data_IF_303104931427
#
_entry.id   IF_303104931427
#
_cell.length_a   1.000
_cell.length_b   1.000
_cell.length_c   1.000
_cell.angle_alpha   90.00
_cell.angle_beta   90.00
_cell.angle_gamma   90.00
#
_symmetry.space_group_name_H-M   'P 1'
#
loop_
_entity.id
_entity.type
_entity.pdbx_description
1 polymer ?
#
# COMPACT_ATOMS: atom_id res chain seq x y z
N UNK A 1 -8.99 -8.22 -16.34
CA UNK A 1 -8.06 -7.35 -17.66
C UNK A 1 -7.34 -6.36 -17.40
N UNK A 2 -6.57 -5.72 -18.23
CA UNK A 2 -5.67 -4.88 -17.68
C UNK A 2 -5.79 -3.38 -18.69
N UNK A 3 -5.70 -2.24 -18.01
CA UNK A 3 -5.96 -1.22 -19.06
C UNK A 3 -4.71 -0.14 -18.11
N UNK A 4 -4.06 1.05 -19.37
CA UNK A 4 -3.03 1.78 -18.93
C UNK A 4 -2.65 2.88 -19.90
N UNK A 5 -2.84 4.31 -19.26
CA UNK A 5 -2.13 5.24 -20.33
C UNK A 5 -0.74 5.35 -19.48
N UNK A 6 0.48 6.27 -20.44
CA UNK A 6 1.56 6.34 -20.31
C UNK A 6 1.78 7.78 -20.86
N UNK A 7 1.80 8.40 -19.95
CA UNK A 7 1.68 10.07 -20.67
C UNK A 7 3.45 10.72 -20.28
N UNK A 8 4.11 10.55 -21.15
CA UNK A 8 5.95 10.99 -21.05
C UNK A 8 5.92 12.25 -21.65
N UNK A 9 6.82 13.07 -21.08
CA UNK A 9 7.35 14.52 -21.88
C UNK A 9 6.55 15.82 -21.64
N UNK A 10 5.83 15.45 -21.07
CA UNK A 10 4.93 16.67 -20.32
C UNK A 10 5.60 17.75 -19.82
N UNK A 11 5.60 18.91 -19.64
CA UNK A 11 6.27 20.14 -19.21
C UNK A 11 7.64 20.02 -19.56
N UNK A 12 7.88 20.06 -20.92
CA UNK A 12 9.21 19.63 -21.05
C UNK A 12 10.07 18.49 -20.82
N UNK A 13 9.36 17.28 -20.46
CA UNK A 13 9.77 16.44 -20.16
C UNK A 13 10.05 16.39 -18.62
N UNK A 14 9.40 16.97 -17.76
CA UNK A 14 9.93 17.01 -16.50
C UNK A 14 8.69 16.50 -15.74
N UNK A 15 7.65 16.21 -16.41
CA UNK A 15 6.79 15.46 -15.85
C UNK A 15 5.68 14.19 -17.21
N UNK A 16 5.46 13.08 -15.33
CA UNK A 16 5.36 11.67 -16.20
C UNK A 16 3.89 11.87 -15.75
N UNK A 17 2.82 11.29 -16.31
CA UNK A 17 2.11 10.52 -15.85
C UNK A 17 1.86 8.73 -16.41
N UNK A 18 1.00 8.03 -14.86
CA UNK A 18 1.35 7.13 -15.51
C UNK A 18 -0.09 6.47 -14.82
N UNK A 19 -0.89 6.07 -15.93
CA UNK A 19 -2.70 5.40 -15.02
C UNK A 19 -2.40 3.80 -15.56
N UNK A 20 -2.69 2.71 -14.44
CA UNK A 20 -3.28 1.83 -14.87
C UNK A 20 -4.51 1.57 -13.91
N UNK A 21 -5.18 0.51 -14.96
CA UNK A 21 -6.56 0.33 -14.31
C UNK A 21 -6.44 -1.71 -14.63
N UNK A 22 -7.23 -2.08 -13.79
CA UNK A 22 -7.29 -3.77 -12.88
C UNK A 22 -8.51 -3.81 -13.04
N UNK A 23 -9.19 -4.69 -13.60
CA UNK A 23 -10.53 -5.40 -13.89
C UNK A 23 -10.78 -6.97 -13.82
N UNK A 24 -11.90 -7.48 -13.24
CA UNK A 24 -11.41 -8.98 -13.21
C UNK A 24 -12.12 -9.63 -11.78
N UNK A 25 -12.16 -11.03 -12.14
CA UNK A 25 -12.68 -11.69 -10.77
C UNK A 25 -11.33 -12.24 -10.05
N UNK A 26 -11.14 -11.44 -9.51
CA UNK A 26 -10.14 -11.67 -8.74
C UNK A 26 -9.56 -12.40 -7.49
N UNK A 27 -11.03 -13.59 -6.71
CA UNK A 27 -11.28 -14.10 -5.62
C UNK A 27 -11.16 -15.44 -5.94
N UNK A 28 -10.32 -15.87 -5.08
CA UNK A 28 -10.41 -17.72 -5.02
C UNK A 28 -11.69 -18.22 -4.67
N UNK A 29 -12.20 -19.47 -4.99
CA UNK A 29 -13.67 -20.65 -4.42
C UNK A 29 -12.98 -20.76 -3.20
N UNK A 30 -11.79 -21.21 -2.92
CA UNK A 30 -11.28 -21.76 -1.44
C UNK A 30 -11.33 -20.85 -0.74
N UNK A 31 -11.32 -19.65 -0.68
CA UNK A 31 -10.96 -18.59 0.18
C UNK A 31 -12.53 -18.27 0.86
N UNK A 32 -13.74 -18.32 0.19
CA UNK A 32 -14.52 -17.24 0.89
C UNK A 32 -15.97 -17.50 0.81
N UNK A 33 -15.57 -19.08 1.58
CA UNK A 33 -16.96 -19.71 1.67
C UNK A 33 -18.60 -19.81 1.00
N UNK A 34 -19.56 -19.04 1.58
CA UNK A 34 -20.99 -18.67 0.70
C UNK A 34 -20.83 -17.29 -0.56
N UNK A 35 -19.04 -17.09 -0.75
CA UNK A 35 -19.06 -16.10 -1.99
C UNK A 35 -18.55 -16.70 -3.03
N UNK A 36 -19.43 -16.25 -4.61
CA UNK A 36 -19.36 -17.26 -5.31
C UNK A 36 -17.93 -16.45 -5.80
N UNK A 37 -16.82 -17.31 -6.27
CA UNK A 37 -15.65 -16.55 -6.43
C UNK A 37 -15.97 -16.94 -8.33
N UNK A 38 -15.15 -16.15 -8.89
CA UNK A 38 -15.13 -16.01 -10.15
C UNK A 38 -16.06 -15.02 -10.92
N UNK A 39 -17.09 -14.57 -10.26
CA UNK A 39 -18.50 -13.99 -10.09
C UNK A 39 -18.43 -12.79 -9.95
N UNK A 40 -17.62 -12.27 -8.47
CA UNK A 40 -17.40 -11.35 -7.55
C UNK A 40 -16.12 -10.34 -8.45
N UNK A 41 -16.69 -8.68 -8.99
CA UNK A 41 -15.37 -8.61 -9.56
C UNK A 41 -14.84 -7.42 -8.79
N UNK A 42 -13.46 -7.39 -8.78
CA UNK A 42 -12.30 -6.45 -8.55
C UNK A 42 -12.12 -5.22 -9.41
N UNK A 43 -12.26 -3.84 -8.77
CA UNK A 43 -11.65 -2.61 -9.86
C UNK A 43 -10.71 -2.23 -8.86
N UNK A 44 -9.23 -2.18 -9.36
CA UNK A 44 -7.89 -1.38 -8.80
C UNK A 44 -7.80 -0.33 -10.23
N UNK A 45 -7.54 0.83 -9.38
CA UNK A 45 -6.82 1.90 -10.54
C UNK A 45 -5.76 2.76 -9.64
N UNK A 46 -5.09 3.06 -10.01
CA UNK A 46 -3.65 3.61 -9.54
C UNK A 46 -3.26 4.45 -11.13
N UNK A 47 -3.21 5.70 -10.46
CA UNK A 47 -2.93 7.19 -10.99
C UNK A 47 -1.32 7.70 -10.19
N UNK A 48 -0.19 7.66 -11.16
CA UNK A 48 0.75 7.77 -11.23
C UNK A 48 0.98 9.49 -11.71
N UNK A 49 1.97 10.33 -10.94
CA UNK A 49 2.49 11.93 -11.11
C UNK A 49 3.85 11.87 -10.87
N UNK A 50 4.78 11.75 -11.64
CA UNK A 50 5.97 12.18 -10.99
C UNK A 50 6.20 13.22 -11.82
N UNK A 51 7.14 14.32 -11.05
CA UNK A 51 7.80 15.79 -11.65
C UNK A 51 8.95 15.97 -11.12
N UNK A 52 9.44 16.16 -11.96
CA UNK A 52 11.34 16.50 -11.98
C UNK A 52 11.44 17.87 -11.78
N UNK A 53 11.46 18.42 -10.58
CA UNK A 53 11.30 19.67 -10.02
C UNK A 53 12.78 20.60 -10.83
N UNK A 54 13.83 19.80 -10.13
CA UNK A 54 14.60 19.90 -10.67
C UNK A 54 16.10 19.08 -10.19
N UNK A 55 17.27 19.46 -11.00
CA UNK A 55 18.03 18.27 -11.23
C UNK A 55 18.28 17.24 -9.89
N UNK A 56 18.11 17.70 -8.25
CA UNK A 56 17.92 16.85 -7.11
C UNK A 56 17.07 17.05 -6.54
N UNK A 57 15.16 17.54 -7.19
CA UNK A 57 14.36 17.40 -6.31
C UNK A 57 13.72 16.47 -7.46
N UNK A 58 12.52 15.01 -7.29
CA UNK A 58 11.70 14.54 -7.87
C UNK A 58 10.42 14.52 -6.49
N UNK A 59 9.33 14.74 -7.21
CA UNK A 59 8.28 14.97 -6.50
C UNK A 59 7.00 13.72 -6.97
N UNK A 60 6.67 12.87 -6.69
CA UNK A 60 5.26 11.92 -6.97
C UNK A 60 4.27 11.94 -6.34
N UNK A 61 3.34 12.44 -7.00
CA UNK A 61 1.88 12.20 -6.04
C UNK A 61 0.84 10.79 -6.95
N UNK A 62 0.72 10.10 -5.60
CA UNK A 62 -0.08 8.80 -6.18
C UNK A 62 -1.44 8.76 -5.81
N UNK A 63 -2.77 8.35 -6.96
CA UNK A 63 -4.09 7.87 -6.07
C UNK A 63 -4.31 6.38 -6.63
N UNK A 64 -4.72 5.40 -5.54
CA UNK A 64 -4.86 4.50 -5.24
C UNK A 64 -6.87 4.24 -5.15
N UNK A 65 -7.33 3.64 -5.93
CA UNK A 65 -8.53 3.36 -5.97
C UNK A 65 -8.92 1.59 -5.62
N UNK A 66 -9.42 1.04 -5.00
CA UNK A 66 -9.99 -0.44 -4.76
C UNK A 66 -11.35 -0.54 -4.56
N UNK A 67 -11.90 -1.48 -5.44
CA UNK A 67 -13.52 -1.61 -5.19
C UNK A 67 -13.11 -3.29 -5.17
N UNK A 68 -13.64 -4.43 -4.02
CA UNK A 68 -13.75 -5.64 -4.29
C UNK A 68 -15.41 -6.05 -3.98
N UNK A 69 -15.86 -6.89 -4.92
CA UNK A 69 -17.32 -7.14 -4.57
C UNK A 69 -17.20 -8.63 -4.10
N UNK A 70 -15.80 -9.51 -3.65
CA UNK A 70 -15.63 -10.34 -3.37
C UNK A 70 -15.16 -10.50 -2.02
N UNK A 71 -14.68 -9.18 -1.35
CA UNK A 71 -14.52 -9.02 -0.08
C UNK A 71 -16.06 -8.35 0.57
N UNK A 72 -16.77 -8.86 0.69
CA UNK A 72 -18.31 -8.49 1.43
C UNK A 72 -17.52 -8.77 3.20
N UNK A 73 -17.79 -6.98 3.53
CA UNK A 73 -18.21 -6.93 4.73
C UNK A 73 -19.28 -6.91 5.20
N UNK A 74 -19.75 -7.30 7.13
CA UNK A 74 -20.88 -7.25 7.35
C UNK A 74 -20.90 -5.52 7.93
N UNK A 75 -21.73 -4.68 8.07
CA UNK A 75 -21.83 -3.80 8.93
C UNK A 75 -22.35 -4.22 10.10
N UNK A 76 -23.08 -4.68 10.68
CA UNK A 76 -23.43 -5.75 11.89
C UNK A 76 -23.35 -7.41 11.80
N UNK A 77 -23.61 -7.65 13.02
CA UNK A 77 -23.27 -9.42 12.58
C UNK A 77 -24.00 -9.86 12.40
N UNK A 78 -25.34 -9.40 11.49
CA UNK A 78 -26.05 -9.97 10.71
C UNK A 78 -26.89 -9.49 9.71
N UNK A 79 -26.02 -8.04 9.80
CA UNK A 79 -26.13 -7.06 8.31
C UNK A 79 -25.71 -7.66 7.05
N UNK A 80 -26.10 -7.08 5.85
CA UNK A 80 -26.12 -7.51 4.79
C UNK A 80 -24.74 -7.61 4.08
N UNK A 81 -24.22 -8.05 3.35
CA UNK A 81 -22.65 -8.06 2.72
C UNK A 81 -22.43 -6.61 1.84
N UNK A 82 -21.87 -6.29 1.95
CA UNK A 82 -21.33 -4.47 1.50
C UNK A 82 -19.93 -5.29 0.42
N UNK A 83 -19.92 -4.50 -0.62
CA UNK A 83 -18.31 -4.56 -1.53
C UNK A 83 -17.29 -3.94 -0.28
N UNK A 84 -16.04 -4.31 -0.30
CA UNK A 84 -15.16 -3.51 0.06
C UNK A 84 -14.66 -2.17 -0.92
N UNK A 85 -14.41 -1.09 -0.01
CA UNK A 85 -13.83 0.01 -0.58
C UNK A 85 -12.57 0.58 0.09
N UNK A 86 -11.69 0.51 -0.53
CA UNK A 86 -10.46 1.67 -0.25
C UNK A 86 -9.82 2.53 -1.40
N UNK A 87 -9.03 3.39 -0.79
CA UNK A 87 -8.28 4.77 -1.30
C UNK A 87 -7.15 4.92 -0.46
N UNK A 88 -6.52 5.88 -1.41
CA UNK A 88 -5.14 6.13 -0.70
C UNK A 88 -4.79 7.49 -1.64
N UNK A 89 -3.94 8.53 -1.25
CA UNK A 89 -3.36 9.90 -1.67
C UNK A 89 -1.88 9.36 -1.11
N UNK A 90 -1.03 9.26 -1.78
CA UNK A 90 0.61 8.96 -1.32
C UNK A 90 1.66 9.90 -2.28
N UNK A 91 2.56 10.63 -1.69
CA UNK A 91 3.48 11.55 -1.69
C UNK A 91 4.84 10.80 -1.46
N UNK A 92 5.28 10.83 -2.60
CA UNK A 92 6.89 11.00 -2.58
C UNK A 92 7.73 11.77 -2.77
N UNK A 93 9.11 12.09 -2.09
CA UNK A 93 10.00 12.95 -2.26
C UNK A 93 11.31 12.06 -2.29
N UNK A 94 12.13 12.46 -3.22
CA UNK A 94 13.41 12.17 -3.54
C UNK A 94 14.71 13.38 -3.66
N UNK A 95 14.91 13.66 -3.01
CA UNK A 95 16.16 14.64 -2.59
C UNK A 95 17.65 14.27 -2.77
N UNK A 96 18.77 14.43 -3.50
CA UNK A 96 19.73 14.14 -3.99
C UNK A 96 20.94 15.48 -3.45
N UNK A 97 20.87 14.72 -1.69
CA UNK A 97 22.53 15.31 -1.50
C UNK A 97 23.63 15.80 -1.57
N UNK A 98 23.86 14.78 -2.51
CA UNK A 98 25.13 14.71 -3.19
C UNK A 98 25.39 13.41 -4.25
N UNK A 99 26.06 13.25 -4.73
CA UNK A 99 26.46 11.71 -5.18
C UNK A 99 26.18 10.44 -5.23
N UNK A 100 26.46 10.57 -4.09
CA UNK A 100 26.38 9.52 -2.91
C UNK A 100 25.18 9.36 -1.98
N UNK A 101 24.75 9.90 -1.53
CA UNK A 101 23.46 10.27 -0.64
C UNK A 101 22.13 10.88 -1.55
N UNK A 102 21.10 10.36 -1.02
CA UNK A 102 19.61 10.75 -1.47
C UNK A 102 18.88 10.14 -0.11
N UNK A 103 17.78 11.54 -0.05
CA UNK A 103 16.96 11.93 1.41
C UNK A 103 16.02 11.53 0.66
N UNK A 104 14.57 10.45 1.17
CA UNK A 104 13.45 10.10 0.71
C UNK A 104 12.53 10.38 1.59
N UNK A 105 11.55 10.36 1.54
CA UNK A 105 10.01 10.82 1.91
C UNK A 105 8.75 10.35 1.51
N UNK A 106 8.03 9.06 2.37
CA UNK A 106 6.73 8.82 1.80
C UNK A 106 5.99 9.42 2.58
N UNK A 107 4.89 9.58 2.47
CA UNK A 107 3.44 9.50 3.44
C UNK A 107 2.07 10.02 2.50
N UNK A 108 1.39 8.89 3.47
CA UNK A 108 0.23 8.34 2.95
C UNK A 108 -0.84 8.94 3.66
N UNK A 109 -2.20 8.85 3.14
CA UNK A 109 -3.46 9.24 3.87
C UNK A 109 -4.22 8.08 2.92
N UNK A 110 -4.48 6.87 3.91
CA UNK A 110 -4.95 5.20 3.48
C UNK A 110 -6.48 5.49 3.95
N UNK A 111 -7.65 5.34 3.02
CA UNK A 111 -9.00 5.01 4.21
C UNK A 111 -9.31 3.57 3.54
N UNK A 112 -9.73 2.61 4.22
CA UNK A 112 -10.26 1.49 4.64
C UNK A 112 -11.62 1.78 4.96
N UNK A 113 -12.66 1.70 3.33
CA UNK A 113 -13.73 2.12 4.18
C UNK A 113 -14.95 1.40 5.29
N UNK A 114 -14.41 -0.51 4.64
CA UNK A 114 -14.81 -1.51 5.85
C UNK A 114 -13.77 -2.26 6.37
N UNK A 115 -13.16 -1.74 7.04
CA UNK A 115 -11.71 -2.31 7.51
C UNK A 115 -11.40 -3.46 7.23
N UNK A 116 -11.88 -3.87 5.73
CA UNK A 116 -11.39 -4.99 5.23
C UNK A 116 -10.05 -5.33 4.52
N UNK A 117 -9.38 -3.99 4.22
CA UNK A 117 -8.26 -4.85 3.61
C UNK A 117 -7.03 -4.41 4.53
N UNK A 118 -7.02 -4.03 5.66
CA UNK A 118 -6.03 -3.83 6.94
C UNK A 118 -5.68 -5.58 7.46
N UNK A 119 -4.48 -6.20 7.31
CA UNK A 119 -4.62 -7.64 7.77
C UNK A 119 -4.21 -7.82 9.24
N UNK A 120 -3.87 -6.61 10.01
CA UNK A 120 -4.11 -6.50 11.63
C UNK A 120 -5.23 -6.37 12.21
N UNK A 121 -6.52 -6.06 11.48
CA UNK A 121 -7.73 -6.35 12.22
C UNK A 121 -7.66 -7.85 12.07
N UNK A 122 -8.87 -8.26 13.20
CA UNK A 122 -8.96 -9.50 13.44
C UNK A 122 -9.78 -10.25 12.24
N UNK A 123 -10.71 -9.52 11.73
CA UNK A 123 -11.64 -10.43 10.64
C UNK A 123 -10.57 -10.75 9.66
N UNK A 124 -9.97 -9.31 8.86
CA UNK A 124 -8.81 -9.98 8.07
C UNK A 124 -7.44 -11.17 8.58
N UNK A 125 -7.53 -11.14 9.62
CA UNK A 125 -6.53 -11.88 10.30
C UNK A 125 -6.74 -13.51 9.32
N UNK A 126 -8.09 -13.58 9.74
CA UNK A 126 -8.90 -15.10 9.07
C UNK A 126 -8.33 -15.19 7.36
N UNK A 127 -7.82 -14.07 6.35
CA UNK A 127 -8.22 -14.18 5.13
C UNK A 127 -6.85 -14.48 4.94
N UNK A 128 -5.94 -13.42 5.70
CA UNK A 128 -4.10 -13.54 5.98
C UNK A 128 -3.61 -14.93 6.31
N UNK A 129 -3.93 -15.62 7.27
CA UNK A 129 -4.00 -16.62 7.39
C UNK A 129 -4.17 -18.00 6.04
N UNK A 130 -5.36 -17.39 6.11
CA UNK A 130 -5.95 -18.46 4.72
C UNK A 130 -5.04 -18.76 3.65
N UNK A 131 -4.47 -17.27 3.10
CA UNK A 131 -3.90 -17.16 1.78
C UNK A 131 -2.11 -17.76 2.51
N UNK A 132 -1.85 -17.57 3.52
CA UNK A 132 -0.59 -18.10 4.05
C UNK A 132 -0.59 -19.66 4.50
N UNK A 133 -1.71 -20.30 4.07
CA UNK A 133 -1.76 -21.83 4.58
C UNK A 133 -1.70 -22.22 6.30
N UNK A 134 -2.43 -21.19 7.29
CA UNK A 134 -2.00 -21.35 8.39
C UNK A 134 -3.82 -21.61 9.10
N UNK A 135 -5.06 -21.71 8.05
CA UNK A 135 -5.97 -21.96 7.88
C UNK A 135 -6.93 -20.59 9.04
N UNK A 136 -8.03 -20.85 9.02
CA UNK A 136 -8.86 -19.94 9.92
C UNK A 136 -8.87 -19.20 10.98
N UNK A 137 -8.49 -17.45 11.45
CA UNK A 137 -8.34 -17.65 12.94
C UNK A 137 -10.09 -17.45 13.21
N UNK A 138 -10.19 -18.35 14.37
CA UNK A 138 -11.41 -18.03 15.26
C UNK A 138 -11.91 -16.68 15.65
N UNK A 139 -11.16 -15.99 15.89
CA UNK A 139 -10.85 -14.22 16.45
C UNK A 139 -11.90 -13.76 15.37
N UNK A 140 -13.29 -13.58 16.11
CA UNK A 140 -14.15 -12.96 15.29
C UNK A 140 -14.84 -12.11 16.55
N UNK A 141 -15.21 -10.82 16.29
CA UNK A 141 -15.69 -10.14 15.08
C UNK A 141 -14.95 -9.36 13.61
N UNK A 142 -15.43 -9.85 12.26
CA UNK A 142 -15.00 -8.75 11.34
C UNK A 142 -14.84 -7.53 11.60
N UNK A 143 -14.67 -7.02 10.71
CA UNK A 143 -14.49 -5.43 10.32
C UNK A 143 -15.81 -5.31 10.93
N UNK A 144 -15.98 -4.13 11.76
CA UNK A 144 -17.41 -3.70 11.70
C UNK A 144 -17.59 -2.41 11.54
N UNK A 145 -17.99 -1.86 10.23
CA UNK A 145 -19.56 -1.23 10.26
C UNK A 145 -18.74 0.36 9.94
N UNK A 146 -17.31 0.69 10.53
CA UNK A 146 -16.81 2.17 10.97
C UNK A 146 -15.57 2.26 10.04
N UNK A 147 -15.13 2.33 9.01
CA UNK A 147 -14.10 2.34 8.00
C UNK A 147 -12.76 2.95 8.41
N UNK A 148 -11.39 2.72 8.77
CA UNK A 148 -10.40 3.33 9.58
C UNK A 148 -10.12 4.85 7.70
N UNK A 149 -9.32 5.36 8.65
CA UNK A 149 -8.91 6.09 8.43
C UNK A 149 -7.11 6.32 8.62
N UNK A 150 -6.14 5.98 7.83
CA UNK A 150 -4.63 5.23 8.13
C UNK A 150 -4.02 6.75 7.92
N UNK A 151 -2.71 7.42 8.29
CA UNK A 151 -2.14 7.87 8.19
C UNK A 151 -0.22 7.20 8.03
N UNK A 152 0.51 7.49 7.38
CA UNK A 152 1.86 6.78 7.25
C UNK A 152 2.88 7.87 7.54
N UNK A 153 4.24 7.72 7.30
CA UNK A 153 5.21 8.47 7.25
C UNK A 153 6.19 7.25 7.43
N UNK A 154 6.86 7.41 6.08
CA UNK A 154 8.26 7.06 6.20
C UNK A 154 9.61 8.17 5.61
N UNK A 155 10.58 8.13 6.40
CA UNK A 155 11.78 8.79 6.18
C UNK A 155 12.87 7.52 5.89
N UNK A 156 13.60 7.80 5.01
CA UNK A 156 14.74 6.81 4.39
C UNK A 156 16.26 7.83 3.82
N UNK A 157 16.97 7.29 3.23
CA UNK A 157 18.25 7.47 2.95
C UNK A 157 18.63 6.67 1.91
N UNK A 158 19.41 6.81 0.48
CA UNK A 158 20.09 5.98 -0.07
C UNK A 158 21.50 6.46 -0.14
N UNK A 159 22.37 5.14 0.64
CA UNK A 159 23.73 5.41 0.40
C UNK A 159 24.39 4.88 -0.18
N UNK A 160 25.54 4.88 -1.21
CA UNK A 160 25.62 4.58 -2.37
C UNK A 160 27.08 4.92 -2.94
N UNK A 161 28.25 4.75 -1.56
CA UNK A 161 29.42 5.13 -2.46
C UNK A 161 29.83 4.11 -3.56
N UNK A 162 30.82 4.87 -4.05
CA UNK A 162 32.03 4.23 -5.49
C UNK A 162 32.57 3.10 -4.44
N UNK A 163 32.64 1.85 -4.30
CA UNK A 163 33.61 0.96 -4.14
C UNK A 163 34.69 0.53 -5.01
N UNK A 164 35.01 1.52 -6.25
CA UNK A 164 35.52 1.13 -7.06
C UNK A 164 35.34 0.41 -8.11
N UNK A 165 36.56 -0.20 -8.69
CA UNK A 165 36.21 -1.61 -10.10
C UNK A 165 35.32 -2.60 -10.09
N UNK A 166 35.76 -2.97 -8.76
CA UNK A 166 35.54 -4.72 -8.79
C UNK A 166 34.04 -4.51 -8.58
N UNK A 167 32.87 -3.66 -7.32
CA UNK A 167 32.03 -3.75 -6.82
C UNK A 167 31.24 -1.95 -7.63
N UNK A 168 30.65 -2.94 -8.64
CA UNK A 168 30.06 -1.81 -9.88
C UNK A 168 28.54 -1.08 -8.73
N UNK A 169 28.17 -1.91 -8.10
CA UNK A 169 26.62 -1.27 -7.50
C UNK A 169 27.15 -1.46 -6.17
N UNK A 170 26.74 -0.49 -5.00
CA UNK A 170 26.77 -0.74 -3.76
C UNK A 170 25.47 0.24 -3.10
N UNK A 171 24.95 -0.10 -2.46
CA UNK A 171 23.80 0.41 -2.11
C UNK A 171 23.05 0.01 -0.16
N UNK A 172 22.79 0.86 0.53
CA UNK A 172 22.19 0.93 1.91
C UNK A 172 21.15 2.10 2.30
N UNK A 173 19.87 1.14 2.17
CA UNK A 173 19.22 1.99 2.69
C UNK A 173 18.19 2.11 3.92
N UNK A 174 18.54 2.32 4.85
CA UNK A 174 17.88 2.15 6.09
C UNK A 174 16.45 3.40 5.71
N UNK A 175 15.75 2.90 6.71
CA UNK A 175 14.17 3.88 6.86
C UNK A 175 13.85 3.64 8.41
N UNK A 176 12.78 4.23 8.39
CA UNK A 176 12.05 4.74 9.61
C UNK A 176 10.40 4.57 9.05
N UNK A 177 9.70 3.98 9.59
CA UNK A 177 8.11 4.60 9.57
C UNK A 177 7.48 4.25 10.23
N UNK A 178 6.68 5.38 10.52
CA UNK A 178 5.47 5.42 11.31
C UNK A 178 4.03 5.50 10.56
N UNK A 179 3.06 4.43 11.02
CA UNK A 179 1.87 4.20 10.52
C UNK A 179 0.91 4.33 12.00
N UNK A 180 -0.26 4.90 11.88
CA UNK A 180 -1.40 5.69 12.61
C UNK A 180 -2.75 5.31 11.86
N UNK A 181 -3.69 4.86 12.81
CA UNK A 181 -5.09 4.98 12.87
C UNK A 181 -5.04 6.48 13.17
N UNK A 182 -5.83 7.16 11.89
CA UNK A 182 -6.11 8.91 12.70
C UNK A 182 -7.41 9.00 13.03
N UNK A 183 -8.77 8.12 13.22
CA UNK A 183 -9.53 7.64 13.82
C UNK A 183 -9.75 6.80 14.86
N UNK A 184 -8.79 6.42 15.77
CA UNK A 184 -8.31 5.96 16.98
C UNK A 184 -8.73 4.67 16.88
N UNK A 185 -8.87 4.10 15.96
CA UNK A 185 -9.11 2.45 15.68
C UNK A 185 -7.69 1.66 16.20
N UNK A 186 -7.90 0.88 16.92
CA UNK A 186 -6.74 0.17 17.38
C UNK A 186 -6.47 -1.26 16.13
N UNK A 187 -5.61 -0.87 14.91
CA UNK A 187 -5.30 -1.32 14.03
C UNK A 187 -4.08 -2.27 13.89
N UNK A 188 -3.09 -1.89 14.90
CA UNK A 188 -1.82 -2.31 15.23
C UNK A 188 -1.83 -3.72 16.28
N UNK A 189 -0.42 -4.50 16.40
CA UNK A 189 0.05 -4.87 17.47
C UNK A 189 -1.22 -6.18 18.03
N UNK A 190 -1.88 -6.52 17.40
CA UNK A 190 -3.36 -7.65 17.44
C UNK A 190 -4.28 -6.71 17.97
N UNK A 191 -4.42 -5.34 17.43
CA UNK A 191 -5.93 -5.13 17.90
C UNK A 191 -5.56 -4.10 19.51
N UNK A 192 -4.62 -4.21 19.93
CA UNK A 192 -3.66 -3.68 20.78
C UNK A 192 -3.73 -1.44 20.88
N UNK A 193 -2.85 -1.42 19.66
CA UNK A 193 -2.71 -0.06 19.22
C UNK A 193 -3.34 0.80 18.34
N UNK A 194 -3.23 2.12 18.26
CA UNK A 194 -4.01 2.96 17.29
C UNK A 194 -2.79 3.30 16.06
N UNK A 195 -1.33 2.36 16.57
CA UNK A 195 -0.44 3.15 15.99
C UNK A 195 0.94 2.30 16.08
N UNK A 196 1.49 1.76 15.06
CA UNK A 196 3.03 1.56 14.91
C UNK A 196 4.02 1.99 14.09
N UNK A 197 5.73 1.40 15.04
CA UNK A 197 6.87 2.27 14.36
C UNK A 197 7.58 0.99 13.96
N UNK A 198 8.43 1.48 13.13
CA UNK A 198 8.87 0.15 11.80
C UNK A 198 10.18 0.92 11.35
N UNK A 199 11.67 0.29 12.14
CA UNK A 199 12.79 0.16 11.45
C UNK A 199 13.31 -0.86 10.68
N UNK A 200 13.63 -0.49 9.40
CA UNK A 200 13.95 -1.35 8.53
C UNK A 200 14.86 -0.96 7.18
N UNK A 201 15.23 -1.77 6.80
CA UNK A 201 16.70 -1.44 5.72
C UNK A 201 16.80 -2.66 4.68
N UNK A 202 17.60 -2.29 3.85
CA UNK A 202 18.47 -3.17 2.87
C UNK A 202 19.75 -2.80 2.64
N UNK A 203 20.42 -3.69 1.89
CA UNK A 203 21.77 -3.69 1.31
C UNK A 203 22.25 -4.07 0.00
N UNK A 204 22.06 -3.93 -0.99
CA UNK A 204 22.38 -4.08 -2.30
C UNK A 204 23.94 -4.01 -2.55
N UNK A 205 24.47 -5.24 -3.35
CA UNK A 205 25.58 -5.46 -3.87
C UNK A 205 25.60 -6.01 -5.31
N UNK A 206 26.54 -5.41 -5.97
CA UNK A 206 26.70 -5.81 -7.55
C UNK A 206 28.25 -5.67 -7.83
N UNK A 207 28.34 -6.92 -8.93
CA UNK A 207 29.82 -7.25 -9.02
C UNK A 207 30.17 -7.31 -10.93
#
# INVERSE_FOLDING_TARGET
>A
GYFGINLNNLLGGKLKIVELSRVGPENSSSLMGPYVANQAERFWNDINATLQVNDRLSVTAEFNYLHDQGLKTHDTVNGPFKAADAFSVVTFLSYVINPSLTFNYRGEIYRDNNNALVATFMGNNSYMNAISGHGASTLYPGPGGHGTTYGELTLGVNYHPGLGKYVRVFAIRPEIRFDRSLNNTHAFNGGRNNGMFTFGGDAMIGF
#
